data_IF_925269453708
#
_entry.id   IF_925269453708
#
_cell.length_a   1.000
_cell.length_b   1.000
_cell.length_c   1.000
_cell.angle_alpha   90.00
_cell.angle_beta   90.00
_cell.angle_gamma   90.00
#
_symmetry.space_group_name_H-M   'P 1'
#
loop_
_entity.id
_entity.type
_entity.pdbx_description
1 polymer ?
#
# COMPACT_ATOMS: atom_id res chain seq x y z
N UNK A 1 -13.02 4.76 10.52
CA UNK A 1 -12.46 4.50 8.84
C UNK A 1 -11.87 6.36 8.53
N UNK A 2 -10.35 6.32 8.11
CA UNK A 2 -9.42 7.47 8.17
C UNK A 2 -9.81 8.17 6.72
N UNK A 3 -10.02 9.00 6.86
CA UNK A 3 -10.20 10.47 5.69
C UNK A 3 -9.14 9.74 4.41
N UNK A 4 -7.90 9.25 4.36
CA UNK A 4 -7.16 8.71 3.77
C UNK A 4 -8.03 7.78 2.78
N UNK A 5 -8.46 6.54 3.11
CA UNK A 5 -9.19 5.78 2.71
C UNK A 5 -10.00 5.88 1.73
N UNK A 6 -10.87 7.31 1.74
CA UNK A 6 -11.71 7.30 0.53
C UNK A 6 -10.26 8.31 -0.31
N UNK A 7 -9.98 8.69 0.12
CA UNK A 7 -9.01 10.10 -1.25
C UNK A 7 -8.34 8.65 -2.15
N UNK A 8 -7.85 7.73 -1.02
CA UNK A 8 -7.47 6.30 -2.23
C UNK A 8 -8.54 5.79 -3.62
N UNK A 9 -9.59 5.41 -2.29
CA UNK A 9 -9.98 5.21 -2.96
C UNK A 9 -10.71 6.04 -4.23
N UNK A 10 -11.29 7.21 -3.76
CA UNK A 10 -11.59 8.11 -4.94
C UNK A 10 -10.88 8.26 -6.19
N UNK A 11 -8.96 8.41 -6.29
CA UNK A 11 -8.11 8.81 -6.97
C UNK A 11 -7.62 7.58 -7.63
N UNK A 12 -7.94 6.03 -7.00
CA UNK A 12 -7.61 4.95 -7.79
C UNK A 12 -8.44 3.85 -7.86
N UNK A 13 -9.90 3.81 -7.30
CA UNK A 13 -10.73 3.22 -7.92
C UNK A 13 -10.70 1.77 -7.55
N UNK A 14 -10.07 1.91 -6.48
CA UNK A 14 -9.90 0.50 -5.27
C UNK A 14 -9.48 0.78 -3.95
N UNK A 15 -10.18 0.08 -3.36
CA UNK A 15 -10.28 0.29 -1.82
C UNK A 15 -8.63 -0.16 -1.42
N UNK A 16 -8.35 0.43 -0.23
CA UNK A 16 -7.09 0.18 0.17
C UNK A 16 -6.49 -1.52 0.39
N UNK A 17 -8.00 -2.18 1.24
CA UNK A 17 -7.72 -3.19 1.23
C UNK A 17 -7.36 -3.71 -0.32
N UNK A 18 -8.14 -3.90 -1.16
CA UNK A 18 -7.55 -4.45 -2.81
C UNK A 18 -6.21 -4.23 -2.74
N UNK A 19 -5.67 -2.82 -2.61
CA UNK A 19 -4.32 -2.66 -2.92
C UNK A 19 -3.29 -3.79 -1.52
N UNK A 20 -3.35 -3.40 -0.76
CA UNK A 20 -2.87 -4.42 0.45
C UNK A 20 -2.65 -5.87 -0.49
N UNK A 21 -3.92 -6.69 -0.97
CA UNK A 21 -3.59 -8.04 -1.17
C UNK A 21 -3.33 -8.06 -2.70
N UNK A 22 -2.94 -7.05 -3.67
CA UNK A 22 -2.08 -6.85 -4.88
C UNK A 22 -0.75 -6.94 -4.22
N UNK A 23 -0.28 -6.07 -3.33
CA UNK A 23 0.94 -5.97 -2.86
C UNK A 23 1.49 -7.38 -1.97
N UNK A 24 0.72 -7.62 -1.56
CA UNK A 24 0.99 -9.22 -0.52
C UNK A 24 1.20 -10.40 -1.53
N UNK A 25 0.17 -10.37 -2.92
CA UNK A 25 0.19 -11.26 -3.80
C UNK A 25 1.79 -10.81 -4.63
N UNK A 26 2.30 -9.74 -4.67
CA UNK A 26 3.70 -9.26 -5.43
C UNK A 26 4.50 -9.47 -4.27
N UNK A 27 4.74 -10.59 -3.51
CA UNK A 27 5.41 -10.72 -2.10
C UNK A 27 6.96 -10.55 -2.05
N UNK A 28 7.61 -10.57 -3.02
CA UNK A 28 9.14 -10.93 -3.51
C UNK A 28 9.78 -9.61 -3.40
N UNK A 29 9.57 -8.53 -3.91
CA UNK A 29 9.86 -7.69 -4.28
C UNK A 29 9.83 -5.89 -3.21
N UNK A 30 8.69 -6.46 -2.64
CA UNK A 30 8.28 -4.96 -2.26
C UNK A 30 8.44 -5.26 -0.38
N UNK A 31 9.57 -5.22 -0.10
CA UNK A 31 10.16 -5.02 1.48
C UNK A 31 10.31 -3.93 1.95
N UNK A 32 10.58 -2.82 1.09
CA UNK A 32 10.89 -1.74 1.42
C UNK A 32 9.85 -0.77 0.43
N UNK A 33 9.46 0.43 1.61
CA UNK A 33 8.37 1.61 1.71
C UNK A 33 8.76 1.74 -0.30
N UNK A 34 9.93 2.30 -0.35
CA UNK A 34 10.40 2.87 -1.64
C UNK A 34 10.10 2.16 -2.65
N UNK A 35 9.91 0.53 -2.48
CA UNK A 35 10.20 -0.07 -3.53
C UNK A 35 8.69 -0.19 -4.20
N UNK A 36 8.13 -0.23 -3.12
CA UNK A 36 6.31 -0.47 -3.29
C UNK A 36 5.67 0.99 -3.98
N UNK A 37 6.06 2.24 -3.35
CA UNK A 37 5.91 3.53 -3.87
C UNK A 37 6.46 3.38 -5.96
N UNK A 38 7.90 3.14 -6.20
CA UNK A 38 8.21 3.18 -7.39
C UNK A 38 7.46 2.17 -8.14
N UNK A 39 6.90 0.45 -7.72
CA UNK A 39 6.07 -0.49 -8.33
C UNK A 39 4.68 0.26 -8.52
N UNK A 40 3.81 0.86 -7.49
CA UNK A 40 2.86 1.92 -7.94
C UNK A 40 2.57 2.57 -8.26
N UNK A 41 4.13 3.24 -9.22
CA UNK A 41 4.31 4.16 -9.80
C UNK A 41 4.18 3.80 -11.35
N UNK A 42 5.17 2.90 -11.68
CA UNK A 42 5.33 2.33 -12.61
C UNK A 42 4.38 1.51 -13.09
N UNK A 43 4.00 0.61 -12.49
CA UNK A 43 2.84 -0.50 -12.81
C UNK A 43 1.36 -0.16 -12.88
N UNK A 44 0.92 0.83 -12.32
CA UNK A 44 -0.53 1.00 -12.00
C UNK A 44 -0.90 2.94 -12.24
N UNK A 45 0.69 3.13 -12.54
CA UNK A 45 0.55 4.95 -12.94
C UNK A 45 -0.10 5.92 -11.86
N UNK A 46 0.23 5.04 -10.74
CA UNK A 46 -0.32 6.10 -9.24
C UNK A 46 -0.28 7.38 -9.41
N UNK A 47 -0.82 8.43 -8.83
CA UNK A 47 -0.29 9.34 -7.80
C UNK A 47 0.54 9.35 -7.21
N UNK A 48 2.17 10.19 -6.87
CA UNK A 48 2.82 9.96 -5.92
C UNK A 48 2.38 9.85 -4.90
N UNK A 49 1.33 10.83 -4.09
CA UNK A 49 0.84 10.62 -2.55
C UNK A 49 -0.46 10.00 -2.60
N UNK A 50 -0.87 9.08 -3.24
CA UNK A 50 -1.55 7.84 -3.77
C UNK A 50 -0.39 6.42 -3.57
N UNK A 51 0.41 6.50 -3.89
CA UNK A 51 1.37 5.40 -4.11
C UNK A 51 1.84 5.41 -2.55
N UNK A 52 2.25 6.71 -1.88
CA UNK A 52 3.34 6.87 -0.83
C UNK A 52 2.35 6.63 0.45
N UNK A 53 0.91 6.93 0.36
CA UNK A 53 0.01 6.69 1.27
C UNK A 53 -0.32 5.19 1.51
N UNK A 54 -0.06 4.26 0.35
CA UNK A 54 -0.24 2.79 0.56
C UNK A 54 0.82 2.25 1.14
N UNK A 55 2.01 2.74 0.22
CA UNK A 55 3.03 2.24 1.08
C UNK A 55 3.04 2.69 2.31
N UNK A 56 3.00 3.13 2.58
CA UNK A 56 2.94 3.49 4.14
C UNK A 56 2.11 2.88 5.07
N UNK A 57 0.53 3.07 4.55
CA UNK A 57 -0.19 1.88 5.37
C UNK A 57 0.02 0.92 5.76
N UNK A 58 0.57 0.21 4.31
CA UNK A 58 0.91 -1.65 4.12
C UNK A 58 1.59 -2.00 4.92
N UNK A 59 2.93 -1.09 4.82
CA UNK A 59 4.01 -1.50 6.11
C UNK A 59 3.88 -1.44 7.53
N UNK A 60 2.92 -0.30 8.06
CA UNK A 60 2.23 -0.14 9.23
C UNK A 60 1.66 -1.27 9.84
N UNK A 61 0.47 -2.10 8.50
CA UNK A 61 -0.28 -3.51 8.85
C UNK A 61 0.67 -4.37 8.67
N UNK A 62 1.67 -4.77 8.30
CA UNK A 62 2.37 -5.72 7.66
C UNK A 62 3.18 -6.07 9.00
N UNK A 63 3.99 -4.83 9.71
CA UNK A 63 4.73 -4.68 10.96
C UNK A 63 3.95 -5.36 12.05
N UNK A 64 3.00 -4.65 12.09
CA UNK A 64 1.84 -5.28 12.75
C UNK A 64 1.61 -7.31 13.50
N UNK A 65 1.32 -7.20 12.52
CA UNK A 65 1.69 -9.05 11.66
C UNK A 65 2.47 -9.92 12.24
N UNK A 66 3.60 -8.81 12.55
CA UNK A 66 4.95 -9.29 13.25
C UNK A 66 5.32 -9.33 15.08
N UNK A 67 4.12 -8.52 14.96
CA UNK A 67 4.85 -7.72 16.58
C UNK A 67 3.85 -8.52 17.41
N UNK A 68 2.84 -9.62 16.75
CA UNK A 68 1.48 -10.02 17.74
C UNK A 68 2.10 -11.43 18.23
N UNK A 69 3.27 -11.27 18.23
CA UNK A 69 4.06 -13.00 18.75
C UNK A 69 5.09 -12.98 19.93
N UNK A 70 4.69 -11.96 20.65
CA UNK A 70 5.20 -12.09 22.44
C UNK A 70 4.08 -11.99 23.76
#
# INVERSE_FOLDING_TARGET
MSEHNALIESNTGKSIQEWYHILDTCNVRLRNPDAIVDYLLDEYQLDMNCAILIATGYNVVRRHDFTDDD
#
